data_IF_196482098475
#
_entry.id   IF_196482098475
#
_cell.length_a   1.000
_cell.length_b   1.000
_cell.length_c   1.000
_cell.angle_alpha   90.00
_cell.angle_beta   90.00
_cell.angle_gamma   90.00
#
_symmetry.space_group_name_H-M   'P 1'
#
loop_
_entity.id
_entity.type
_entity.pdbx_description
1 polymer ?
#
# COMPACT_ATOMS: atom_id res chain seq x y z
N UNK A 1 1.11 3.89 -12.40
CA UNK A 1 1.56 3.20 -11.54
C UNK A 1 -0.13 1.72 -11.06
N UNK A 2 -0.93 2.02 -10.32
CA UNK A 2 -2.00 1.18 -9.79
C UNK A 2 -2.45 0.12 -11.19
N UNK A 3 -2.88 0.78 -12.57
CA UNK A 3 -2.92 0.38 -13.89
C UNK A 3 -2.38 -0.75 -14.04
N UNK A 4 -1.25 -0.58 -14.13
CA UNK A 4 0.19 -1.64 -14.03
C UNK A 4 0.23 -2.97 -13.64
N UNK A 5 0.55 -2.65 -11.98
CA UNK A 5 0.53 -3.78 -10.91
C UNK A 5 -0.96 -4.66 -10.93
N UNK A 6 -2.03 -3.98 -11.62
CA UNK A 6 -3.41 -4.59 -11.62
C UNK A 6 -3.35 -5.53 -12.91
N UNK A 7 -2.69 -5.38 -13.96
CA UNK A 7 -2.71 -5.85 -15.23
C UNK A 7 -1.77 -6.93 -15.21
N UNK A 8 -0.53 -6.85 -14.48
CA UNK A 8 0.19 -7.49 -13.74
C UNK A 8 -0.35 -8.95 -13.07
N UNK A 9 -1.39 -8.54 -12.21
CA UNK A 9 -1.74 -9.38 -10.91
C UNK A 9 -3.17 -10.09 -11.83
N UNK A 10 -3.62 -9.63 -12.76
CA UNK A 10 -4.56 -10.32 -13.66
C UNK A 10 -3.74 -11.08 -14.77
N UNK A 11 -3.09 -11.21 -15.31
CA UNK A 11 -1.61 -11.72 -16.09
C UNK A 11 -1.56 -12.64 -14.85
N UNK A 12 -0.61 -12.50 -14.48
CA UNK A 12 -0.16 -13.59 -12.92
C UNK A 12 -1.79 -14.41 -12.54
N UNK A 13 -2.51 -14.69 -12.73
CA UNK A 13 -3.49 -15.10 -12.24
C UNK A 13 -4.31 -15.82 -13.70
N UNK A 14 -4.01 -15.26 -14.80
CA UNK A 14 -4.51 -16.31 -15.96
C UNK A 14 -3.51 -17.35 -16.69
N UNK A 15 -1.97 -17.00 -16.01
CA UNK A 15 -1.21 -17.66 -16.36
C UNK A 15 -1.08 -18.89 -15.56
N UNK A 16 -1.39 -18.82 -14.25
CA UNK A 16 -1.59 -19.77 -12.81
C UNK A 16 -2.63 -20.65 -13.19
N UNK A 17 -3.79 -20.33 -13.73
CA UNK A 17 -4.45 -21.29 -14.12
C UNK A 17 -4.49 -21.68 -15.48
N UNK A 18 -3.56 -21.57 -16.59
CA UNK A 18 -3.29 -22.24 -17.57
C UNK A 18 -2.36 -23.55 -18.12
N UNK A 19 -2.17 -24.38 -18.64
CA UNK A 19 -1.47 -25.37 -18.53
C UNK A 19 0.05 -25.13 -18.30
N UNK A 20 0.22 -25.68 -17.61
CA UNK A 20 1.75 -25.90 -16.95
C UNK A 20 2.94 -26.63 -18.10
N UNK A 21 3.48 -25.42 -18.87
CA UNK A 21 4.39 -25.70 -19.85
C UNK A 21 5.72 -24.84 -19.29
N UNK A 22 6.71 -25.41 -20.35
CA UNK A 22 7.95 -24.29 -19.95
C UNK A 22 7.68 -22.89 -20.22
N UNK A 23 6.73 -22.81 -21.30
CA UNK A 23 6.72 -21.21 -21.91
C UNK A 23 5.71 -20.48 -20.74
N UNK A 24 4.79 -21.17 -20.04
CA UNK A 24 3.88 -20.46 -19.45
C UNK A 24 4.67 -20.27 -18.01
N UNK A 25 5.74 -21.43 -17.31
CA UNK A 25 6.69 -21.62 -16.55
C UNK A 25 7.43 -19.63 -16.28
N UNK A 26 8.10 -19.84 -17.93
CA UNK A 26 8.82 -18.39 -17.79
C UNK A 26 8.19 -17.25 -17.44
N UNK A 27 7.15 -17.12 -18.43
CA UNK A 27 6.12 -16.10 -18.44
C UNK A 27 5.75 -15.60 -17.29
N UNK A 28 5.41 -16.82 -16.27
CA UNK A 28 5.05 -16.56 -14.44
C UNK A 28 6.45 -16.34 -14.03
N UNK A 29 7.35 -16.51 -14.65
CA UNK A 29 8.49 -16.06 -13.65
C UNK A 29 9.09 -14.07 -13.88
N UNK A 30 8.71 -14.33 -15.24
CA UNK A 30 8.64 -12.80 -15.67
C UNK A 30 7.63 -11.95 -15.14
N UNK A 31 6.23 -12.10 -15.18
CA UNK A 31 5.31 -11.56 -15.07
C UNK A 31 5.66 -11.22 -13.10
N UNK A 32 5.75 -12.03 -12.42
CA UNK A 32 6.30 -11.84 -10.71
C UNK A 32 7.22 -10.82 -10.95
N UNK A 33 8.39 -10.88 -11.12
CA UNK A 33 9.80 -10.02 -11.89
C UNK A 33 8.90 -8.87 -11.89
N UNK A 34 8.37 -8.59 -12.62
CA UNK A 34 7.99 -7.10 -13.50
C UNK A 34 7.14 -6.64 -12.38
N UNK A 35 5.93 -7.71 -11.97
CA UNK A 35 4.79 -7.06 -10.78
C UNK A 35 5.89 -6.72 -9.09
N UNK A 36 7.18 -7.16 -8.61
CA UNK A 36 8.12 -7.06 -7.52
C UNK A 36 8.63 -5.80 -7.94
N UNK A 37 8.90 -5.53 -9.31
CA UNK A 37 9.55 -4.09 -9.94
C UNK A 37 8.66 -3.08 -9.34
N UNK A 38 7.40 -3.54 -9.85
CA UNK A 38 6.29 -1.67 -9.87
C UNK A 38 6.00 -2.16 -7.80
N UNK A 39 5.97 -2.95 -7.33
CA UNK A 39 5.72 -2.98 -5.88
C UNK A 39 6.67 -1.84 -5.20
N UNK A 40 8.08 -2.39 -5.25
CA UNK A 40 9.24 -1.66 -4.92
C UNK A 40 9.52 -0.16 -5.57
N UNK A 41 8.96 0.46 -6.85
CA UNK A 41 8.55 1.74 -7.47
C UNK A 41 7.69 2.31 -6.35
N UNK A 42 6.61 1.41 -5.77
CA UNK A 42 5.71 2.06 -4.87
C UNK A 42 6.09 2.29 -3.73
N UNK A 43 7.10 1.30 -2.79
CA UNK A 43 7.16 1.60 -1.84
C UNK A 43 8.51 2.87 -1.48
N UNK A 44 9.58 2.88 -2.59
CA UNK A 44 10.46 3.88 -2.39
C UNK A 44 9.76 5.43 -2.59
N UNK A 45 8.77 5.20 -3.66
CA UNK A 45 7.81 6.24 -3.55
C UNK A 45 7.19 7.05 -2.26
N UNK A 46 6.67 6.03 -1.76
CA UNK A 46 5.78 6.69 -0.51
C UNK A 46 6.91 6.34 0.89
N UNK A 47 8.08 5.91 0.91
CA UNK A 47 9.25 6.25 1.70
C UNK A 47 9.93 7.55 1.92
N UNK A 48 10.39 7.93 0.59
CA UNK A 48 10.23 9.31 -0.17
C UNK A 48 9.15 10.29 0.84
N UNK A 49 8.02 9.76 0.25
CA UNK A 49 7.21 10.87 0.57
C UNK A 49 7.01 11.21 2.11
N UNK A 50 6.81 9.90 2.50
CA UNK A 50 6.75 10.24 4.34
C UNK A 50 7.95 10.62 5.22
N UNK A 51 9.68 10.38 4.44
CA UNK A 51 10.39 11.17 4.88
C UNK A 51 10.55 12.58 5.00
N UNK A 52 9.95 13.30 3.22
CA UNK A 52 9.37 14.40 3.22
C UNK A 52 8.25 15.18 3.83
N UNK A 53 7.50 14.19 4.13
CA UNK A 53 6.16 14.95 5.17
C UNK A 53 7.04 15.06 6.67
N UNK A 54 7.69 14.07 7.28
CA UNK A 54 8.21 14.24 8.77
C UNK A 54 8.64 15.56 8.63
N UNK A 55 10.18 14.97 7.07
CA UNK A 55 11.23 17.02 7.25
C UNK A 55 10.08 17.80 7.88
N UNK A 56 9.45 18.20 6.81
CA UNK A 56 8.39 19.29 6.08
C UNK A 56 7.44 19.84 7.75
N UNK A 57 7.06 18.81 8.36
CA UNK A 57 5.65 18.71 9.24
C UNK A 57 6.42 18.56 10.78
N UNK A 58 7.71 17.45 10.99
CA UNK A 58 8.02 17.17 12.24
C UNK A 58 6.71 17.32 13.03
N UNK A 59 7.26 18.36 14.00
CA UNK A 59 6.33 17.97 15.69
C UNK A 59 4.71 18.18 15.20
N UNK A 60 4.86 19.31 14.25
CA UNK A 60 3.25 19.40 13.90
C UNK A 60 2.15 18.23 13.62
N UNK A 61 2.67 17.09 12.79
CA UNK A 61 2.30 16.11 12.50
C UNK A 61 1.93 15.36 13.70
N UNK A 62 2.92 15.34 14.59
CA UNK A 62 2.68 14.88 16.22
C UNK A 62 1.35 15.52 16.36
N UNK A 63 1.65 16.72 16.47
CA UNK A 63 0.31 17.61 17.22
C UNK A 63 -1.12 17.39 16.89
N UNK A 64 -1.36 16.85 15.54
CA UNK A 64 -2.29 16.76 14.08
C UNK A 64 -2.91 15.32 14.62
N UNK A 65 -2.25 14.09 15.23
CA UNK A 65 -2.13 12.94 15.25
C UNK A 65 -2.63 12.96 16.78
N UNK A 66 -1.99 13.58 17.68
CA UNK A 66 -2.30 14.00 19.47
C UNK A 66 -3.72 14.88 19.42
N UNK A 67 -4.18 15.50 18.82
CA UNK A 67 -5.77 16.23 18.44
C UNK A 67 -6.30 15.30 18.06
N UNK A 68 -6.16 14.63 16.96
CA UNK A 68 -7.29 13.15 16.67
C UNK A 68 -7.51 12.27 17.11
N UNK A 69 -6.38 11.61 18.04
CA UNK A 69 -6.66 10.88 19.21
C UNK A 69 -7.56 11.33 20.29
N UNK A 70 -7.27 12.65 20.78
CA UNK A 70 -7.96 13.41 21.89
C UNK A 70 -9.56 13.45 21.53
N UNK A 71 -9.94 13.69 20.35
CA UNK A 71 -11.30 13.56 19.38
C UNK A 71 -11.63 12.34 19.81
N UNK A 72 -11.27 11.22 19.61
CA UNK A 72 -11.65 10.13 18.92
C UNK A 72 -12.07 9.10 20.85
N UNK A 73 -10.96 10.30 21.23
CA UNK A 73 -11.30 10.02 23.07
C UNK A 73 -12.53 9.87 23.82
N UNK A 74 -12.79 11.58 23.22
CA UNK A 74 -14.27 12.38 23.76
C UNK A 74 -15.34 11.41 22.91
N UNK A 75 -15.31 11.33 21.83
CA UNK A 75 -16.12 10.95 21.20
C UNK A 75 -16.66 9.84 22.17
N UNK A 76 -15.92 8.44 22.37
CA UNK A 76 -16.09 7.34 22.87
C UNK A 76 -16.68 7.85 24.46
N UNK A 77 -15.70 8.34 25.65
CA UNK A 77 -16.36 9.07 26.53
C UNK A 77 -18.34 9.72 26.44
N UNK A 78 -18.28 10.05 25.30
CA UNK A 78 -19.56 10.70 25.25
C UNK A 78 -20.39 9.71 24.55
N UNK A 79 -20.06 8.96 23.85
CA UNK A 79 -21.14 7.50 23.50
C UNK A 79 -21.77 6.33 24.67
N UNK A 80 -20.21 6.62 25.56
CA UNK A 80 -20.34 5.77 27.29
C UNK A 80 -21.30 6.23 27.95
N UNK A 81 -21.90 7.75 28.21
CA UNK A 81 -22.34 8.48 28.85
C UNK A 81 -23.64 8.68 28.35
N UNK A 82 -24.04 8.52 27.20
CA UNK A 82 -25.56 8.31 26.56
C UNK A 82 -26.34 7.01 26.53
N UNK A 83 -25.48 6.05 27.15
CA UNK A 83 -26.19 4.76 27.02
C UNK A 83 -26.31 4.06 28.72
#
# INVERSE_FOLDING_TARGET
>A
MKKKKKFLTTKLSELMEAERDDTNLAEMIDTKIQLNFEIKKDEYYWEQRARLNWLKFGDKNTAYFHSQATQRKRKKSDYQAVK
#
